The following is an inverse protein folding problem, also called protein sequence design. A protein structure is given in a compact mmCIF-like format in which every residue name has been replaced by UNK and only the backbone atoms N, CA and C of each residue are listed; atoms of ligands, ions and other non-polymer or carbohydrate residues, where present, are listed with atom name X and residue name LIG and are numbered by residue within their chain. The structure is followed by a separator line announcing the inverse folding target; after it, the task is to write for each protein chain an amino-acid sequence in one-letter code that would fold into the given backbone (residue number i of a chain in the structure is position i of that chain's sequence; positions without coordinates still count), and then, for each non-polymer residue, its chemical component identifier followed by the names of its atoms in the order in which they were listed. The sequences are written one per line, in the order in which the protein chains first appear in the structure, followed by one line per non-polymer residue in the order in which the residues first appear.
data_IF_679465932864
#
_entry.id   IF_679465932864
#
_cell.length_a   1.000
_cell.length_b   1.000
_cell.length_c   1.000
_cell.angle_alpha   90.00
_cell.angle_beta   90.00
_cell.angle_gamma   90.00
#
_symmetry.space_group_name_H-M   'P 1'
#
loop_
_entity.id
_entity.type
_entity.pdbx_description
1 polymer ?
#
# COMPACT_ATOMS: atom_id res chain seq x y z
N UNK A 1 -13.27 8.12 7.82
CA UNK A 1 -11.67 7.77 8.22
C UNK A 1 -10.71 8.49 7.41
N UNK A 2 -11.03 9.36 6.46
CA UNK A 2 -10.02 10.28 5.50
C UNK A 2 -10.28 12.02 5.92
N UNK A 3 -11.41 12.29 6.76
CA UNK A 3 -11.33 13.49 7.44
C UNK A 3 -11.13 13.99 8.35
N UNK A 4 -11.16 12.34 8.86
CA UNK A 4 -10.27 12.81 10.54
C UNK A 4 -8.99 13.03 10.61
N UNK A 5 -8.05 11.85 9.50
CA UNK A 5 -6.82 12.16 9.30
C UNK A 5 -6.94 13.65 8.78
N UNK A 6 -7.15 14.22 7.97
CA UNK A 6 -7.26 15.63 7.44
C UNK A 6 -7.44 16.41 8.61
N UNK A 7 -8.29 16.33 9.29
CA UNK A 7 -8.30 16.98 11.00
C UNK A 7 -7.10 17.06 12.05
N UNK A 8 -6.66 15.37 12.22
CA UNK A 8 -5.19 15.51 12.17
C UNK A 8 -4.12 16.56 11.45
N UNK A 9 -3.93 16.17 10.40
CA UNK A 9 -3.04 16.74 10.03
C UNK A 9 -2.82 18.45 10.25
N UNK A 10 -3.90 18.63 9.60
CA UNK A 10 -4.53 19.99 10.09
C UNK A 10 -3.95 20.73 11.49
N UNK A 11 -4.90 19.87 12.66
CA UNK A 11 -4.08 20.56 13.67
C UNK A 11 -2.89 20.95 13.90
N UNK A 12 -2.35 19.24 13.55
CA UNK A 12 -0.52 19.31 13.87
C UNK A 12 0.14 20.81 13.36
N UNK A 13 0.02 21.06 12.16
CA UNK A 13 0.43 22.55 11.47
C UNK A 13 -0.42 23.59 11.94
N UNK A 14 -1.42 23.51 12.64
CA UNK A 14 -2.19 24.65 12.70
C UNK A 14 -2.50 25.62 11.77
N UNK A 15 -1.52 26.13 10.27
CA UNK A 15 -1.49 27.06 9.84
C UNK A 15 -1.93 26.64 8.39
N UNK A 16 -2.07 25.42 8.10
CA UNK A 16 -3.25 25.09 6.91
C UNK A 16 -4.42 25.63 6.42
N UNK A 17 -4.14 26.53 5.38
CA UNK A 17 -5.38 27.09 4.81
C UNK A 17 -6.70 26.27 4.44
N UNK A 18 -7.62 26.51 4.81
CA UNK A 18 -8.92 25.36 4.18
C UNK A 18 -8.74 25.26 3.21
N UNK A 19 -8.95 25.35 2.36
CA UNK A 19 -8.59 25.39 0.71
C UNK A 19 -7.27 24.37 0.15
N UNK A 20 -6.09 24.60 0.86
CA UNK A 20 -4.83 24.03 0.72
C UNK A 20 -5.26 22.28 0.83
N UNK A 21 -4.43 21.42 0.04
CA UNK A 21 -4.03 20.48 -0.19
C UNK A 21 -3.27 19.74 0.90
N UNK A 22 -4.07 19.03 1.93
CA UNK A 22 -3.60 18.57 2.74
C UNK A 22 -2.62 17.43 2.23
N UNK A 23 -2.14 16.66 1.57
CA UNK A 23 -1.57 15.55 1.29
C UNK A 23 0.11 16.25 1.31
N UNK A 24 0.24 17.07 1.03
CA UNK A 24 2.05 17.65 0.73
C UNK A 24 2.31 17.32 2.57
N UNK A 25 1.64 18.05 3.53
CA UNK A 25 1.76 18.02 5.40
C UNK A 25 1.25 16.84 5.35
N UNK A 26 0.94 15.83 4.89
CA UNK A 26 0.70 14.28 5.21
C UNK A 26 1.82 13.66 4.83
N UNK A 27 2.14 14.13 4.05
CA UNK A 27 3.72 13.23 3.44
C UNK A 27 5.12 14.00 4.25
N UNK A 28 4.89 15.28 4.95
CA UNK A 28 5.94 15.78 5.97
C UNK A 28 6.18 15.05 7.56
N UNK A 29 4.59 14.75 7.71
CA UNK A 29 4.59 13.45 8.61
C UNK A 29 5.16 12.56 8.41
N UNK A 30 5.47 11.71 7.35
CA UNK A 30 5.54 10.99 6.41
C UNK A 30 4.54 9.54 6.91
N UNK A 31 3.36 10.15 6.60
CA UNK A 31 1.97 9.17 7.25
C UNK A 31 1.91 8.48 5.94
N UNK A 32 0.97 7.57 5.51
CA UNK A 32 0.49 6.83 4.63
C UNK A 32 -0.94 7.32 4.27
N UNK A 33 -1.42 7.67 3.21
CA UNK A 33 -3.27 7.92 3.00
C UNK A 33 -3.47 6.65 2.98
N UNK A 34 -5.30 7.36 3.44
CA UNK A 34 -6.04 6.17 4.08
C UNK A 34 -6.02 4.58 2.95
N UNK A 35 -5.62 5.08 1.23
CA UNK A 35 -5.26 4.23 0.42
C UNK A 35 -4.50 3.18 0.66
N UNK A 36 -3.76 4.11 0.53
CA UNK A 36 -2.33 3.32 1.12
C UNK A 36 -2.20 2.11 2.27
N UNK A 37 -2.35 2.87 3.83
CA UNK A 37 -2.74 2.65 4.71
C UNK A 37 -3.22 0.88 4.59
N UNK A 38 -4.68 1.16 4.49
CA UNK A 38 -5.41 0.06 4.41
C UNK A 38 -4.96 -0.72 3.54
N UNK A 39 -3.87 -0.91 2.16
CA UNK A 39 -3.16 -1.64 2.04
C UNK A 39 -2.10 -2.22 2.62
N UNK A 40 -1.36 -1.72 3.55
CA UNK A 40 -0.53 -2.37 4.35
C UNK A 40 -0.97 -3.06 5.06
N UNK A 41 -2.26 -2.56 6.04
CA UNK A 41 -2.96 -3.74 7.47
C UNK A 41 -3.17 -4.94 5.99
N UNK A 42 -3.77 -4.76 5.23
CA UNK A 42 -4.44 -6.31 4.26
C UNK A 42 -3.49 -6.89 4.46
N UNK A 43 -1.89 -6.37 3.76
CA UNK A 43 -0.71 -6.94 3.36
C UNK A 43 -0.17 -7.51 4.26
N UNK A 44 -0.33 -6.90 5.54
CA UNK A 44 0.32 -6.81 6.79
C UNK A 44 -0.78 -8.27 7.52
N UNK A 45 -1.73 -8.46 7.19
CA UNK A 45 -3.07 -9.25 7.99
C UNK A 45 -2.45 -10.59 7.17
N UNK A 46 -2.77 -10.53 5.92
CA UNK A 46 -2.19 -12.23 4.80
C UNK A 46 -0.87 -12.50 5.10
N UNK A 47 0.18 -11.57 4.94
CA UNK A 47 1.58 -12.22 5.38
C UNK A 47 1.68 -12.62 7.11
N UNK A 48 1.00 -12.30 7.66
CA UNK A 48 1.07 -13.07 8.90
C UNK A 48 0.28 -14.65 9.07
N UNK A 49 -1.29 -14.54 8.74
CA UNK A 49 -1.54 -15.55 8.26
C UNK A 49 -0.92 -16.59 7.63
N UNK A 50 -0.26 -15.98 7.15
CA UNK A 50 0.93 -17.01 5.94
C UNK A 50 1.70 -17.21 6.50
N UNK A 51 2.83 -16.57 7.66
CA UNK A 51 3.63 -17.32 8.15
C UNK A 51 3.20 -18.12 9.47
N UNK A 52 2.34 -17.46 10.19
CA UNK A 52 1.55 -18.22 11.74
C UNK A 52 0.91 -19.08 10.95
N UNK A 53 0.08 -19.65 9.74
CA UNK A 53 -0.78 -20.59 9.49
C UNK A 53 -1.97 -20.21 10.28
N UNK A 54 -2.26 -19.42 11.28
CA UNK A 54 -3.42 -19.53 12.47
C UNK A 54 -4.11 -17.87 11.69
N UNK A 55 -5.61 -17.99 11.89
CA UNK A 55 -6.18 -18.56 11.89
C UNK A 55 -6.73 -19.60 11.12
N UNK A 56 -6.80 -20.98 10.90
CA UNK A 56 -6.44 -21.73 9.92
C UNK A 56 -7.65 -21.58 8.99
N UNK A 57 -8.89 -21.13 8.83
CA UNK A 57 -9.87 -20.86 7.66
C UNK A 57 -9.55 -19.52 7.34
N UNK A 58 -8.93 -18.67 7.82
CA UNK A 58 -8.31 -17.80 6.91
C UNK A 58 -7.08 -18.04 6.30
N UNK A 59 -6.30 -18.51 6.68
CA UNK A 59 -5.21 -19.29 5.87
C UNK A 59 -5.40 -19.85 5.15
N UNK A 60 -6.54 -21.11 4.84
CA UNK A 60 -7.13 -21.91 3.81
C UNK A 60 -7.44 -21.13 2.61
N UNK A 61 -7.73 -19.76 2.64
CA UNK A 61 -8.55 -18.69 1.67
C UNK A 61 -7.18 -18.52 0.65
N UNK A 62 -5.70 -18.42 1.34
CA UNK A 62 -4.68 -18.46 0.29
C UNK A 62 -4.02 -19.42 -0.44
N UNK A 63 -3.86 -19.63 -1.86
CA UNK A 63 -3.20 -20.83 -2.11
C UNK A 63 -1.95 -20.12 -2.77
N UNK A 64 -0.75 -21.00 -2.09
CA UNK A 64 0.08 -20.45 -2.97
C UNK A 64 0.29 -21.18 -4.45
N UNK A 65 0.50 -20.99 -5.22
CA UNK A 65 0.82 -21.17 -7.11
C UNK A 65 1.67 -21.86 -6.92
N UNK A 66 2.55 -22.70 -6.11
CA UNK A 66 3.61 -24.11 -6.21
C UNK A 66 2.68 -25.06 -5.79
N UNK A 67 1.74 -24.82 -5.31
CA UNK A 67 0.45 -25.93 -5.07
C UNK A 67 0.06 -26.27 -6.00
N UNK A 68 -0.52 -25.66 -6.81
CA UNK A 68 -0.88 -25.99 -8.02
C UNK A 68 0.16 -26.29 -9.23
N UNK A 69 0.65 -27.56 -9.92
CA UNK A 69 1.37 -28.18 -10.93
C UNK A 69 1.10 -27.59 -12.01
N UNK A 70 0.34 -26.15 -11.76
CA UNK A 70 0.15 -25.32 -13.15
C UNK A 70 1.18 -24.88 -14.17
N UNK A 71 1.05 -25.65 -15.12
CA UNK A 71 2.99 -25.23 -16.55
C UNK A 71 2.39 -23.18 -16.82
N UNK A 72 3.59 -22.67 -15.85
CA UNK A 72 3.44 -21.40 -16.21
C UNK A 72 4.27 -21.45 -17.74
N UNK A 73 4.45 -20.44 -18.91
CA UNK A 73 4.99 -19.57 -19.63
C UNK A 73 5.94 -19.02 -18.78
N UNK A 74 7.50 -19.63 -19.48
CA UNK A 74 8.57 -19.05 -19.42
C UNK A 74 8.64 -17.36 -19.12
N UNK A 75 7.73 -16.93 -19.93
CA UNK A 75 8.14 -15.50 -20.42
C UNK A 75 7.13 -14.49 -19.02
N UNK A 76 6.66 -15.27 -18.33
CA UNK A 76 5.72 -14.27 -17.37
C UNK A 76 6.02 -15.13 -15.52
N UNK A 77 6.37 -13.75 -14.78
CA UNK A 77 6.69 -15.00 -13.36
C UNK A 77 5.13 -15.05 -12.88
N UNK A 78 5.38 -16.54 -12.07
CA UNK A 78 4.21 -17.15 -12.05
C UNK A 78 3.84 -15.95 -10.85
N UNK A 79 2.69 -15.79 -10.21
CA UNK A 79 2.15 -15.12 -8.87
C UNK A 79 2.49 -15.48 -7.88
N UNK A 80 2.71 -15.00 -6.78
CA UNK A 80 2.68 -16.08 -6.19
C UNK A 80 1.70 -16.65 -5.36
N UNK A 81 0.52 -15.82 -5.24
CA UNK A 81 -0.75 -16.05 -4.52
C UNK A 81 -1.53 -16.15 -5.78
N UNK A 82 -2.30 -17.69 -5.82
CA UNK A 82 -3.12 -18.03 -6.66
C UNK A 82 -4.80 -17.81 -6.02
N UNK A 83 -5.41 -17.43 -7.09
CA UNK A 83 -6.79 -16.82 -6.86
C UNK A 83 -7.56 -16.64 -8.16
N UNK A 84 -8.83 -17.10 -7.61
CA UNK A 84 -10.09 -17.43 -8.90
C UNK A 84 -10.45 -15.77 -9.48
N UNK A 85 -10.27 -15.85 -10.50
CA UNK A 85 -10.76 -14.54 -11.29
C UNK A 85 -12.30 -14.17 -10.60
N UNK A 86 -12.58 -12.65 -10.00
CA UNK A 86 -13.57 -12.47 -9.40
C UNK A 86 -14.68 -12.07 -10.37
N UNK A 87 -15.71 -13.19 -10.01
CA UNK A 87 -17.38 -12.42 -11.45
C UNK A 87 -18.16 -11.53 -10.75
N UNK A 88 -18.06 -10.89 -9.69
CA UNK A 88 -18.52 -10.04 -9.26
C UNK A 88 -17.56 -8.74 -8.12
N UNK A 89 -18.43 -7.45 -8.06
CA UNK A 89 -17.38 -6.59 -7.43
C UNK A 89 -17.32 -6.69 -5.79
N UNK A 90 -18.09 -7.61 -5.14
CA UNK A 90 -17.93 -8.07 -4.04
C UNK A 90 -16.96 -8.56 -3.56
N UNK A 91 -17.13 -10.03 -4.43
CA UNK A 91 -15.58 -10.78 -4.32
C UNK A 91 -13.76 -10.38 -4.85
N UNK A 92 -14.21 -9.33 -5.62
CA UNK A 92 -13.03 -8.85 -6.53
C UNK A 92 -12.91 -7.72 -5.00
N UNK A 93 -13.57 -7.23 -3.99
CA UNK A 93 -12.99 -6.26 -3.10
C UNK A 93 -13.13 -7.03 -1.49
N UNK A 94 -13.43 -8.50 -1.74
CA UNK A 94 -13.02 -9.36 -0.66
C UNK A 94 -11.29 -9.40 0.06
N UNK A 95 -11.38 -9.14 0.86
CA UNK A 95 -9.92 -9.22 1.77
C UNK A 95 -8.61 -9.98 0.96
N UNK A 96 -8.89 -11.41 0.86
CA UNK A 96 -7.92 -12.02 0.28
C UNK A 96 -7.83 -12.17 -0.91
N UNK A 97 -8.92 -11.33 -1.87
CA UNK A 97 -8.76 -10.95 -3.39
C UNK A 97 -7.64 -10.01 -3.66
N UNK A 98 -8.11 -9.16 -2.84
CA UNK A 98 -7.60 -7.49 -2.95
C UNK A 98 -6.07 -8.01 -2.13
N UNK A 99 -5.93 -8.36 -1.03
CA UNK A 99 -4.23 -8.69 -0.56
C UNK A 99 -3.76 -9.99 -1.40
N UNK A 100 -4.15 -10.36 -2.19
CA UNK A 100 -3.11 -11.77 -2.92
C UNK A 100 -3.04 -10.86 -4.64
N UNK A 101 -4.31 -9.86 -4.86
CA UNK A 101 -3.73 -8.71 -5.73
C UNK A 101 -2.33 -7.97 -5.47
N UNK A 102 -2.59 -7.72 -4.61
CA UNK A 102 -1.54 -6.60 -3.90
C UNK A 102 -0.03 -7.31 -3.55
N UNK A 103 0.02 -8.33 -2.85
CA UNK A 103 1.51 -9.02 -2.52
C UNK A 103 1.77 -9.80 -4.13
N UNK A 104 1.00 -10.30 -5.23
CA UNK A 104 1.15 -10.25 -6.68
C UNK A 104 1.78 -9.06 -7.34
N UNK A 105 1.60 -8.12 -6.86
CA UNK A 105 2.39 -6.99 -7.72
C UNK A 105 3.18 -5.80 -6.75
N UNK A 106 3.84 -6.72 -5.68
CA UNK A 106 4.86 -5.76 -4.55
C UNK A 106 6.15 -6.64 -5.63
N UNK A 107 7.25 -5.56 -5.38
CA UNK A 107 8.55 -5.79 -6.09
C UNK A 107 9.39 -7.00 -5.18
N UNK A 108 10.37 -8.08 -6.00
CA UNK A 108 10.39 -9.23 -5.47
C UNK A 108 11.44 -8.83 -3.92
N UNK A 109 11.84 -7.94 -3.78
CA UNK A 109 12.40 -7.81 -2.15
C UNK A 109 11.71 -8.20 -1.23
N UNK A 110 10.33 -7.85 -1.44
CA UNK A 110 9.10 -7.60 -0.47
C UNK A 110 8.99 -9.15 -0.79
N UNK A 111 9.16 -10.10 0.39
CA UNK A 111 8.89 -11.66 0.30
C UNK A 111 8.57 -12.31 1.74
N UNK A 112 8.07 -13.24 1.45
CA UNK A 112 7.85 -13.89 2.66
C UNK A 112 8.73 -14.54 3.44
N UNK A 113 9.84 -14.73 2.84
CA UNK A 113 11.16 -14.65 3.69
C UNK A 113 11.95 -14.26 4.73
N UNK A 114 11.35 -12.47 4.32
CA UNK A 114 12.18 -11.73 5.26
C UNK A 114 11.66 -11.70 6.42
N UNK A 115 12.62 -11.30 7.01
CA UNK A 115 12.24 -11.19 9.01
C UNK A 115 10.54 -10.20 9.36
N UNK A 116 10.41 -10.38 10.16
CA UNK A 116 9.20 -9.53 10.77
C UNK A 116 9.05 -8.25 10.40
N UNK A 117 10.00 -7.32 10.97
CA UNK A 117 10.49 -6.34 11.12
C UNK A 117 11.13 -5.79 9.35
N UNK A 118 11.82 -6.54 8.85
CA UNK A 118 12.34 -6.03 7.68
C UNK A 118 11.13 -6.03 6.93
N UNK A 119 10.37 -6.83 6.60
CA UNK A 119 9.27 -6.71 5.70
C UNK A 119 8.03 -5.45 5.74
N UNK A 120 8.09 -5.23 7.11
CA UNK A 120 6.87 -3.87 7.58
C UNK A 120 7.94 -2.79 7.11
N UNK A 121 8.39 -2.81 6.99
CA UNK A 121 9.50 -1.13 6.91
C UNK A 121 9.40 -1.14 5.36
N UNK A 122 10.12 -2.68 4.55
CA UNK A 122 10.06 -2.19 3.33
C UNK A 122 8.70 -2.16 2.37
N UNK A 123 7.68 -2.99 3.00
CA UNK A 123 6.20 -2.32 2.64
C UNK A 123 5.85 -1.03 2.90
N UNK A 124 5.16 -0.87 3.95
CA UNK A 124 5.74 0.74 4.25
C UNK A 124 6.32 1.63 3.16
N UNK A 125 7.65 1.51 2.83
CA UNK A 125 8.18 2.60 2.71
C UNK A 125 7.78 2.51 1.15
N UNK A 126 7.34 0.87 0.45
CA UNK A 126 7.63 1.07 -1.12
C UNK A 126 6.00 1.76 -0.99
N UNK A 127 4.65 1.71 -0.06
CA UNK A 127 3.44 2.03 -0.53
C UNK A 127 3.66 3.23 -0.01
N UNK A 128 4.49 3.47 0.60
CA UNK A 128 5.26 5.51 1.19
C UNK A 128 5.78 5.80 -0.32
N UNK A 129 6.68 5.26 -1.25
CA UNK A 129 6.90 5.89 -2.37
C UNK A 129 5.89 5.93 -3.45
N UNK A 130 4.97 4.88 -3.48
CA UNK A 130 3.72 5.44 -4.22
C UNK A 130 2.58 5.91 -3.89
N UNK A 131 2.47 6.65 -2.78
CA UNK A 131 1.59 8.20 -2.29
C UNK A 131 2.41 9.45 -2.75
N UNK A 132 4.46 9.12 -2.71
CA UNK A 132 4.46 10.26 -3.50
C UNK A 132 4.61 10.54 -4.50
N UNK A 133 4.50 9.59 -5.44
CA UNK A 133 4.21 9.48 -6.94
C UNK A 133 3.13 9.47 -7.59
N UNK A 134 2.22 9.10 -6.94
CA UNK A 134 0.25 9.72 -6.62
C UNK A 134 0.66 10.89 -6.32
N UNK A 135 0.59 11.77 -5.54
CA UNK A 135 1.10 13.12 -5.32
C UNK A 135 1.60 14.19 -6.40
N UNK A 136 2.74 13.61 -6.91
CA UNK A 136 3.68 14.06 -7.66
C UNK A 136 2.71 14.14 -8.94
N UNK A 137 2.31 13.28 -9.95
CA UNK A 137 1.10 12.70 -11.04
C UNK A 137 0.23 13.70 -10.91
N UNK A 138 -0.02 14.16 -9.30
CA UNK A 138 -1.48 14.77 -9.80
C UNK A 138 -1.41 16.45 -9.67
N UNK A 139 0.10 17.08 -8.90
CA UNK A 139 0.17 17.93 -8.65
C UNK A 139 0.69 18.42 -10.56
N UNK A 140 1.04 17.63 -11.10
CA UNK A 140 1.76 17.73 -12.32
C UNK A 140 -0.12 18.04 -13.28
N UNK A 141 -0.79 17.46 -13.31
CA UNK A 141 -2.69 17.71 -13.87
C UNK A 141 -2.91 18.67 -13.51
N UNK A 142 -2.89 19.06 -11.90
CA UNK A 142 -3.28 19.74 -11.17
C UNK A 142 -2.95 21.29 -11.54
N UNK A 143 -1.72 21.57 -11.96
CA UNK A 143 -0.70 22.03 -12.24
C UNK A 143 -0.66 23.51 -10.88
N UNK A 144 -0.24 22.63 -9.64
CA UNK A 144 -0.03 22.96 -8.25
C UNK A 144 1.39 22.74 -7.68
N UNK A 145 1.93 23.40 -7.35
CA UNK A 145 3.61 22.91 -7.07
C UNK A 145 3.05 21.93 -5.50
N UNK A 146 4.31 21.33 -5.91
CA UNK A 146 4.55 19.72 -5.06
C UNK A 146 4.56 20.03 -3.76
N UNK A 147 5.43 20.96 -3.12
CA UNK A 147 5.84 21.64 -2.03
C UNK A 147 5.54 22.61 -1.70
N UNK A 148 4.44 23.01 -0.68
CA UNK A 148 4.00 24.22 -0.05
C UNK A 148 5.38 24.70 0.16
N UNK A 149 5.23 26.15 0.40
CA UNK A 149 6.20 26.69 0.78
C UNK A 149 6.89 26.56 2.38
N UNK A 150 5.70 26.71 3.24
CA UNK A 150 6.16 26.41 4.41
C UNK A 150 6.87 24.64 5.00
N UNK A 151 6.79 24.35 3.85
CA UNK A 151 7.23 22.22 3.84
C UNK A 151 8.62 21.76 3.12
N UNK A 152 9.20 23.34 2.53
CA UNK A 152 10.43 23.61 1.43
C UNK A 152 11.44 22.78 2.01
N UNK A 153 11.89 23.07 3.76
CA UNK A 153 12.58 22.27 4.18
C UNK A 153 12.94 21.26 4.97
N UNK A 154 11.38 20.63 4.86
CA UNK A 154 10.86 19.30 5.58
C UNK A 154 10.65 18.23 5.45
N UNK A 155 10.27 18.34 3.83
CA UNK A 155 9.82 17.58 2.85
C UNK A 155 10.92 17.51 1.88
N UNK A 156 11.54 16.39 1.60
CA UNK A 156 12.33 16.37 0.30
C UNK A 156 11.14 14.97 -0.27
N UNK A 157 11.24 15.98 -1.57
CA UNK A 157 9.87 14.62 -2.56
C UNK A 157 11.23 13.91 -4.09
N UNK A 158 12.55 13.86 -4.06
CA UNK A 158 12.77 13.27 -4.72
C UNK A 158 14.41 12.79 -4.43
N UNK A 159 14.89 12.25 -4.47
CA UNK A 159 16.26 12.01 -4.68
C UNK A 159 17.07 12.72 -5.91
#
# INVERSE_FOLDING_TARGET
MQRLQNACVRFVFASIPTREHVTPYHLALGWLSVKRRRQYLLVLLALNLLRSGEPSPLRNLFKLSSDRQVRHSSRRQAPLLSYKTPRTSSIHNSFFITASRIINSLPFRINLTNTSIDYRALLYNHLYCLDKADWINRCHFENIAPIPPPLVNELVLWP
#
